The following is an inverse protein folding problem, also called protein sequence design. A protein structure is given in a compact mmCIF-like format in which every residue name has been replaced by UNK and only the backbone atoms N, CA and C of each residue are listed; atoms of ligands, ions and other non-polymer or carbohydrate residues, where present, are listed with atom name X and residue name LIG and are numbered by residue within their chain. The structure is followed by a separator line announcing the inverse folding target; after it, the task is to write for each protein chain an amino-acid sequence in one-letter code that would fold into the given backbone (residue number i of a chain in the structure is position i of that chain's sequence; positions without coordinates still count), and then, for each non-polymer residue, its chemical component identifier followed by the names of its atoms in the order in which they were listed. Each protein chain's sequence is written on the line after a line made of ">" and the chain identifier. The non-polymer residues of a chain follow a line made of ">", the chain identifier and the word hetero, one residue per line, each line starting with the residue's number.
data_IF_378426117240
#
_entry.id   IF_378426117240
#
_cell.length_a   1.000
_cell.length_b   1.000
_cell.length_c   1.000
_cell.angle_alpha   90.00
_cell.angle_beta   90.00
_cell.angle_gamma   90.00
#
_symmetry.space_group_name_H-M   'P 1'
#
loop_
_entity.id
_entity.type
_entity.pdbx_description
1 polymer ?
#
# COMPACT_ATOMS: atom_id res chain seq x y z
N UNK A 1 5.65 -31.48 21.98
CA UNK A 1 5.85 -30.34 21.30
C UNK A 1 4.60 -30.06 20.45
N UNK A 2 3.87 -29.05 20.58
CA UNK A 2 2.77 -28.73 19.53
C UNK A 2 3.56 -28.63 18.21
N UNK A 3 3.47 -28.84 17.30
CA UNK A 3 3.96 -29.17 15.93
C UNK A 3 3.49 -27.33 15.66
N UNK A 4 4.19 -26.49 14.75
CA UNK A 4 4.24 -25.62 13.76
C UNK A 4 2.73 -25.50 13.03
N UNK A 5 2.48 -26.46 12.49
CA UNK A 5 1.18 -26.44 11.94
C UNK A 5 -0.36 -27.03 12.86
N UNK A 6 -0.09 -27.10 13.88
CA UNK A 6 -1.18 -27.22 15.03
C UNK A 6 -0.97 -25.69 15.60
N UNK A 7 -0.05 -25.34 16.25
CA UNK A 7 0.14 -24.12 16.59
C UNK A 7 -0.83 -22.54 15.78
N UNK A 8 -0.29 -22.73 14.53
CA UNK A 8 -0.91 -21.51 13.36
C UNK A 8 -2.21 -22.21 13.18
N UNK A 9 -2.91 -23.45 12.84
CA UNK A 9 -4.45 -23.90 13.50
C UNK A 9 -5.11 -23.25 14.32
N UNK A 10 -4.41 -23.36 16.03
CA UNK A 10 -4.94 -23.46 17.02
C UNK A 10 -5.39 -21.88 17.26
N UNK A 11 -4.17 -20.89 16.75
CA UNK A 11 -4.31 -19.09 17.00
C UNK A 11 -5.40 -19.09 15.99
N UNK A 12 -5.81 -19.30 14.61
CA UNK A 12 -6.26 -18.88 13.47
C UNK A 12 -7.58 -19.14 14.03
N UNK A 13 -7.69 -20.24 14.66
CA UNK A 13 -9.41 -20.66 14.85
C UNK A 13 -9.83 -19.99 16.36
N UNK A 14 -8.61 -19.31 16.98
CA UNK A 14 -9.01 -18.51 18.28
C UNK A 14 -9.25 -17.01 17.60
N UNK A 15 -8.81 -16.65 16.61
CA UNK A 15 -9.04 -15.35 15.92
C UNK A 15 -10.27 -15.19 15.38
N UNK A 16 -10.49 -16.54 14.45
CA UNK A 16 -12.19 -16.27 14.17
C UNK A 16 -12.84 -16.04 15.12
N UNK A 17 -12.91 -17.24 15.81
CA UNK A 17 -14.26 -17.43 16.95
C UNK A 17 -14.37 -15.95 17.60
N UNK A 18 -13.21 -14.85 17.89
CA UNK A 18 -13.53 -13.96 18.38
C UNK A 18 -14.07 -12.70 17.26
N UNK A 19 -13.52 -13.11 15.91
CA UNK A 19 -13.73 -11.70 14.68
C UNK A 19 -14.54 -12.52 13.94
N UNK A 20 -15.58 -13.19 13.86
CA UNK A 20 -15.92 -13.84 13.10
C UNK A 20 -17.27 -13.42 11.94
N UNK A 21 -17.75 -11.62 12.50
CA UNK A 21 -17.99 -11.12 11.33
C UNK A 21 -17.32 -10.32 10.97
N UNK A 22 -15.71 -9.87 10.76
CA UNK A 22 -14.65 -9.15 10.49
C UNK A 22 -13.94 -10.38 9.17
N UNK A 23 -14.93 -10.47 7.85
CA UNK A 23 -14.16 -11.31 6.86
C UNK A 23 -13.13 -11.01 6.20
N UNK A 24 -12.59 -9.56 5.80
CA UNK A 24 -11.58 -9.23 5.16
C UNK A 24 -10.10 -9.30 6.40
N UNK A 25 -10.61 -9.08 7.72
CA UNK A 25 -9.36 -9.29 8.47
C UNK A 25 -8.87 -11.19 8.84
N UNK A 26 -10.07 -11.66 9.01
CA UNK A 26 -9.82 -12.95 8.53
C UNK A 26 -9.00 -13.40 7.63
N UNK A 27 -9.40 -13.35 6.20
CA UNK A 27 -8.88 -13.57 5.42
C UNK A 27 -7.57 -13.03 5.12
N UNK A 28 -7.17 -11.88 5.48
CA UNK A 28 -6.22 -11.40 5.29
C UNK A 28 -4.92 -12.20 6.66
N UNK A 29 -5.34 -12.73 7.84
CA UNK A 29 -4.72 -13.14 8.49
C UNK A 29 -4.06 -14.89 8.06
N UNK A 30 -5.27 -15.43 7.71
CA UNK A 30 -5.15 -16.57 7.09
C UNK A 30 -4.27 -16.57 5.93
N UNK A 31 -4.09 -15.71 4.70
CA UNK A 31 -3.28 -15.43 3.77
C UNK A 31 -1.67 -15.08 4.41
N UNK A 32 -1.49 -14.56 5.21
CA UNK A 32 -0.24 -14.58 6.21
C UNK A 32 0.18 -15.86 6.89
N UNK A 33 -0.70 -16.69 7.69
CA UNK A 33 -0.16 -17.48 8.67
C UNK A 33 -0.01 -18.76 6.90
N UNK A 34 -0.33 -18.64 6.19
CA UNK A 34 -0.32 -19.63 5.15
C UNK A 34 1.08 -19.76 4.56
N UNK A 35 2.11 -18.67 4.97
CA UNK A 35 3.23 -18.44 4.59
C UNK A 35 4.45 -18.55 5.92
N UNK A 36 3.73 -18.95 7.44
CA UNK A 36 4.52 -19.13 8.05
C UNK A 36 5.12 -20.47 8.72
N UNK A 37 4.76 -21.78 7.92
CA UNK A 37 4.90 -22.82 8.63
C UNK A 37 6.66 -23.14 8.89
N UNK A 38 7.18 -22.70 7.91
CA UNK A 38 8.81 -22.72 7.83
C UNK A 38 9.27 -21.99 8.90
N UNK A 39 8.77 -21.28 9.42
CA UNK A 39 9.52 -20.27 10.23
C UNK A 39 9.64 -20.76 11.95
N UNK A 40 8.15 -21.32 12.15
CA UNK A 40 8.04 -22.59 13.25
C UNK A 40 8.51 -23.82 13.45
N UNK A 41 8.84 -23.88 12.56
CA UNK A 41 9.41 -25.05 12.29
C UNK A 41 11.14 -25.11 12.82
N UNK A 42 11.72 -23.96 12.37
CA UNK A 42 13.15 -23.55 12.77
C UNK A 42 13.35 -22.37 13.86
N UNK A 43 11.79 -22.05 14.83
CA UNK A 43 12.20 -21.02 15.57
C UNK A 43 11.07 -21.38 16.86
N UNK A 44 11.02 -22.44 17.31
CA UNK A 44 9.94 -22.82 18.19
C UNK A 44 9.95 -21.81 19.65
N UNK A 45 10.72 -20.87 19.59
CA UNK A 45 10.51 -20.09 20.38
C UNK A 45 9.19 -18.67 20.43
N UNK A 46 9.02 -18.31 19.27
CA UNK A 46 7.99 -18.12 18.64
C UNK A 46 6.39 -18.72 18.95
N UNK A 47 6.47 -20.10 19.19
CA UNK A 47 5.35 -20.64 19.92
C UNK A 47 4.99 -20.87 21.08
N UNK A 48 6.46 -20.34 21.73
CA UNK A 48 6.55 -20.56 23.89
C UNK A 48 6.04 -19.45 23.84
N UNK A 49 6.86 -18.24 23.15
CA UNK A 49 6.00 -16.68 23.55
C UNK A 49 4.86 -16.09 22.85
N UNK A 50 4.02 -17.40 21.84
CA UNK A 50 2.68 -17.22 21.64
C UNK A 50 2.71 -16.46 20.51
N UNK A 51 3.86 -15.81 19.70
CA UNK A 51 3.68 -14.78 18.98
C UNK A 51 2.57 -14.46 17.60
N UNK A 52 2.10 -15.58 17.38
CA UNK A 52 0.97 -15.74 16.61
C UNK A 52 -0.12 -14.78 17.12
N UNK A 53 -0.90 -15.16 18.11
CA UNK A 53 -1.70 -14.76 19.19
C UNK A 53 -1.66 -13.03 19.51
N UNK A 54 -0.44 -12.82 19.62
CA UNK A 54 -0.45 -11.28 20.22
C UNK A 54 -0.13 -10.62 19.06
N UNK A 55 0.23 -10.93 17.41
CA UNK A 55 0.66 -10.27 16.90
C UNK A 55 -0.83 -9.71 15.74
N UNK A 56 -1.55 -10.65 16.27
CA UNK A 56 -2.92 -10.64 15.53
C UNK A 56 -4.01 -10.31 16.41
N UNK A 57 -3.61 -9.38 17.63
CA UNK A 57 -4.76 -8.55 18.38
C UNK A 57 -3.83 -7.74 18.73
N UNK A 58 -5.01 -6.45 18.22
CA UNK A 58 -4.02 -4.70 18.49
C UNK A 58 -4.36 -4.24 19.79
N UNK A 59 -3.11 -3.54 19.64
CA UNK A 59 -3.19 -3.05 21.11
C UNK A 59 -3.90 -2.06 21.27
N UNK A 60 -4.50 -1.33 20.65
CA UNK A 60 -5.78 -1.11 20.43
C UNK A 60 -6.84 -0.46 19.53
N UNK A 61 -7.87 -0.25 19.50
CA UNK A 61 -8.72 0.35 18.79
C UNK A 61 -9.61 1.51 19.58
N UNK A 62 -9.44 2.55 18.98
CA UNK A 62 -10.36 3.61 19.43
C UNK A 62 -11.53 3.95 18.12
N UNK A 63 -12.65 3.92 18.90
CA UNK A 63 -13.90 4.23 17.97
C UNK A 63 -14.43 5.20 18.41
N UNK A 64 -14.74 6.53 17.61
CA UNK A 64 -15.30 8.10 18.05
C UNK A 64 -16.82 8.60 17.08
N UNK A 65 -17.36 9.56 17.62
CA UNK A 65 -18.90 9.47 16.89
C UNK A 65 -18.18 11.29 16.31
N UNK A 66 -18.20 11.46 15.37
CA UNK A 66 -17.96 12.46 14.19
C UNK A 66 -19.42 13.29 13.94
N UNK A 67 -20.00 14.39 14.47
CA UNK A 67 -21.11 15.40 14.42
C UNK A 67 -20.11 16.72 13.55
N UNK A 68 -21.13 16.61 12.26
CA UNK A 68 -20.80 18.17 11.36
C UNK A 68 -21.52 18.12 11.17
N UNK A 69 -22.12 19.53 10.19
CA UNK A 69 -23.07 19.98 9.77
C UNK A 69 -22.58 20.53 8.21
N UNK A 70 -24.03 19.95 7.34
CA UNK A 70 -23.79 20.37 6.27
C UNK A 70 -23.89 21.47 5.61
N UNK A 71 -24.03 21.43 4.08
CA UNK A 71 -24.21 22.53 3.36
C UNK A 71 -25.69 23.13 3.40
N UNK A 72 -26.87 22.61 4.06
CA UNK A 72 -27.95 22.97 4.46
C UNK A 72 -28.27 23.35 5.82
N UNK A 73 -27.38 22.83 6.61
CA UNK A 73 -27.48 23.72 7.88
C UNK A 73 -27.86 22.44 8.78
N UNK A 74 -27.89 21.06 8.29
CA UNK A 74 -28.24 19.88 8.97
C UNK A 74 -27.16 18.88 9.72
N UNK A 75 -27.22 18.80 11.35
CA UNK A 75 -26.32 17.98 12.02
C UNK A 75 -26.57 16.79 11.16
N UNK A 76 -24.94 16.07 10.47
CA UNK A 76 -24.59 14.42 10.38
C UNK A 76 -23.81 14.13 11.41
N UNK A 77 -23.67 12.54 11.49
CA UNK A 77 -22.99 11.84 12.30
C UNK A 77 -22.43 10.78 12.09
N UNK A 78 -21.30 10.68 11.71
CA UNK A 78 -20.37 9.87 11.01
C UNK A 78 -19.49 8.52 12.50
N UNK A 79 -18.78 7.49 11.91
CA UNK A 79 -17.95 7.03 12.98
C UNK A 79 -17.00 6.97 12.58
N UNK A 80 -15.74 7.60 13.67
CA UNK A 80 -14.13 7.27 13.51
C UNK A 80 -13.73 6.40 13.85
N UNK A 81 -12.36 5.96 13.61
CA UNK A 81 -11.52 4.56 14.02
C UNK A 81 -10.11 5.46 13.84
N UNK A 82 -9.54 4.38 14.86
CA UNK A 82 -7.59 4.49 14.80
C UNK A 82 -7.99 2.82 15.27
N UNK A 83 -7.27 2.34 14.39
CA UNK A 83 -6.67 1.05 14.69
C UNK A 83 -4.92 1.49 14.84
N UNK A 84 -4.50 1.53 16.58
CA UNK A 84 -2.90 1.07 16.78
C UNK A 84 -2.73 -0.15 17.18
N UNK A 85 -2.02 -0.72 15.61
CA UNK A 85 -1.97 -2.51 15.75
C UNK A 85 -0.91 -3.34 16.31
N UNK A 86 0.24 -2.21 16.32
CA UNK A 86 1.63 -2.95 16.73
C UNK A 86 2.51 -2.07 16.69
N UNK A 87 3.18 -1.27 17.51
CA UNK A 87 4.18 -0.67 17.62
C UNK A 87 5.75 -1.44 18.02
N UNK A 88 5.99 -2.47 18.31
CA UNK A 88 7.25 -3.13 18.49
C UNK A 88 8.13 -2.26 17.83
N UNK A 89 8.56 -2.07 16.40
CA UNK A 89 9.11 -1.43 15.99
C UNK A 89 9.19 -0.01 15.76
N UNK A 90 8.27 0.67 16.14
CA UNK A 90 8.38 2.70 15.68
C UNK A 90 6.91 2.53 15.96
N UNK A 91 6.48 3.84 16.07
CA UNK A 91 5.35 4.58 16.57
C UNK A 91 3.84 3.98 15.51
N UNK A 92 3.27 4.00 15.57
CA UNK A 92 1.86 3.75 14.59
C UNK A 92 1.57 4.39 13.28
N UNK A 93 1.85 3.80 12.09
CA UNK A 93 2.03 4.73 11.10
C UNK A 93 0.96 3.64 10.20
N UNK A 94 0.05 4.76 9.75
CA UNK A 94 -0.34 4.08 8.62
C UNK A 94 -1.33 5.23 7.98
N UNK A 95 -2.45 5.36 7.19
CA UNK A 95 -3.48 5.84 6.35
C UNK A 95 -4.51 6.12 7.04
N UNK A 96 -5.69 7.69 6.74
CA UNK A 96 -7.03 7.36 7.08
C UNK A 96 -8.08 7.19 5.84
N UNK A 97 -8.95 6.57 5.73
CA UNK A 97 -9.66 6.21 4.75
C UNK A 97 -10.96 6.80 5.17
N UNK A 98 -11.44 7.61 4.14
CA UNK A 98 -12.66 8.04 4.70
C UNK A 98 -13.89 7.33 3.53
N UNK A 99 -14.71 6.73 3.82
CA UNK A 99 -14.82 5.91 1.88
C UNK A 99 -16.44 5.44 3.03
N UNK A 100 -17.74 5.32 2.59
CA UNK A 100 -18.77 4.99 3.28
C UNK A 100 -18.29 3.28 3.41
N UNK A 101 -17.93 2.32 2.64
CA UNK A 101 -18.02 1.24 3.58
C UNK A 101 -16.78 0.58 4.56
N UNK A 102 -16.25 2.12 5.30
CA UNK A 102 -15.16 1.57 6.22
C UNK A 102 -15.82 1.37 8.07
N UNK A 103 -15.61 0.60 8.06
CA UNK A 103 -16.02 -0.22 9.31
C UNK A 103 -14.72 -0.80 10.12
N UNK A 104 -14.83 -0.65 11.32
CA UNK A 104 -13.88 -1.41 12.35
C UNK A 104 -12.88 -2.80 11.48
N UNK A 105 -13.52 -3.76 11.21
CA UNK A 105 -12.84 -4.91 10.27
C UNK A 105 -12.04 -4.54 9.17
N UNK A 106 -12.85 -3.56 8.50
CA UNK A 106 -11.49 -3.40 7.38
C UNK A 106 -10.64 -2.55 7.96
N UNK A 107 -10.73 -1.42 8.73
CA UNK A 107 -9.64 -0.99 8.84
C UNK A 107 -8.56 -1.59 10.23
N UNK A 108 -9.00 -3.15 11.06
CA UNK A 108 -8.55 -3.95 11.36
C UNK A 108 -7.76 -5.04 10.34
N UNK A 109 -8.21 -5.64 9.14
CA UNK A 109 -7.08 -5.81 8.01
C UNK A 109 -6.36 -5.23 7.61
N UNK A 110 -6.67 -3.55 7.08
CA UNK A 110 -5.82 -3.07 6.57
C UNK A 110 -4.35 -2.61 7.89
N UNK A 111 -4.43 -2.28 8.88
CA UNK A 111 -3.85 -2.21 10.14
C UNK A 111 -3.07 -3.85 10.02
N UNK A 112 -3.46 -4.68 10.21
CA UNK A 112 -2.32 -5.78 10.60
C UNK A 112 -1.88 -5.95 9.32
N UNK A 113 -2.19 -5.59 7.97
CA UNK A 113 -1.38 -6.03 6.84
C UNK A 113 -0.30 -4.72 7.11
N UNK A 114 -0.77 -3.55 7.64
CA UNK A 114 0.57 -1.97 7.13
C UNK A 114 1.93 -2.33 8.02
N UNK A 115 1.83 -3.41 9.23
CA UNK A 115 2.59 -3.92 9.76
C UNK A 115 3.74 -4.20 9.28
N UNK A 116 3.22 -5.42 8.82
CA UNK A 116 4.40 -6.03 7.71
C UNK A 116 4.58 -5.45 6.48
N UNK A 117 4.06 -4.45 6.19
CA UNK A 117 4.31 -3.21 4.87
C UNK A 117 5.76 -2.80 5.50
N UNK A 118 5.37 -2.18 6.76
CA UNK A 118 6.25 -1.16 7.36
C UNK A 118 7.07 -1.72 7.61
N UNK A 119 7.59 -2.42 8.20
CA UNK A 119 8.53 -3.33 8.89
C UNK A 119 9.61 -3.58 7.79
N UNK A 120 9.39 -4.25 6.27
CA UNK A 120 10.00 -4.08 5.38
C UNK A 120 10.65 -3.02 5.08
N UNK A 121 10.14 -1.93 4.78
CA UNK A 121 11.14 -0.75 4.68
C UNK A 121 12.38 -0.04 5.61
N UNK A 122 12.77 -1.51 6.72
CA UNK A 122 14.21 -1.00 7.46
C UNK A 122 13.70 0.20 8.14
N UNK A 123 12.77 0.99 8.48
CA UNK A 123 12.57 2.56 9.20
C UNK A 123 11.73 1.93 10.06
N UNK A 124 12.18 3.06 11.42
CA UNK A 124 11.21 2.38 12.30
C UNK A 124 9.81 3.03 13.08
N UNK A 125 8.61 2.16 12.04
CA UNK A 125 7.31 2.69 11.97
C UNK A 125 6.89 1.60 12.41
N UNK A 126 5.83 1.45 12.93
CA UNK A 126 4.84 0.55 13.63
C UNK A 126 3.73 0.13 12.54
N UNK A 127 2.73 -0.58 12.84
CA UNK A 127 1.22 -0.77 12.26
C UNK A 127 0.05 -0.02 12.56
N UNK A 128 -0.48 0.64 12.15
CA UNK A 128 -1.89 1.69 12.65
C UNK A 128 -2.75 1.94 11.06
N UNK A 129 -4.18 1.92 11.67
CA UNK A 129 -4.91 2.46 10.24
C UNK A 129 -5.74 3.36 11.39
N UNK A 130 -6.60 4.22 9.81
CA UNK A 130 -7.91 4.80 10.41
C UNK A 130 -8.38 4.94 9.89
N UNK A 131 -9.37 5.59 10.21
CA UNK A 131 -10.67 6.76 9.27
C UNK A 131 -12.18 6.57 9.33
N UNK A 132 -13.31 6.65 8.95
CA UNK A 132 -14.20 7.35 9.01
C UNK A 132 -15.10 6.76 7.81
N UNK A 133 -16.66 6.17 7.89
CA UNK A 133 -17.71 6.52 6.97
C UNK A 133 -18.56 7.38 6.63
N UNK A 134 -17.41 8.32 6.11
CA UNK A 134 -17.73 9.47 5.62
C UNK A 134 -17.00 9.52 4.38
N UNK A 135 -18.51 9.99 3.24
CA UNK A 135 -17.99 10.11 2.48
C UNK A 135 -17.58 11.39 1.51
N UNK A 136 -16.44 11.72 1.05
CA UNK A 136 -16.07 13.06 0.50
C UNK A 136 -16.27 13.67 -0.52
N UNK A 137 -16.88 12.52 -1.25
CA UNK A 137 -17.38 12.67 -2.84
C UNK A 137 -18.53 13.70 -2.92
N UNK A 138 -18.71 14.57 -3.75
CA UNK A 138 -20.03 15.66 -3.90
C UNK A 138 -20.09 16.63 -2.99
N UNK A 139 -19.58 16.10 -1.89
CA UNK A 139 -18.91 17.43 -0.25
C UNK A 139 -18.10 18.83 -1.35
N UNK A 140 -18.88 19.92 -0.44
CA UNK A 140 -18.04 21.24 -0.82
C UNK A 140 -16.62 21.31 0.12
N UNK A 141 -15.70 22.17 -0.12
CA UNK A 141 -14.70 21.98 0.67
C UNK A 141 -14.79 22.26 2.00
N UNK A 142 -15.79 23.34 2.07
CA UNK A 142 -16.18 23.85 3.61
C UNK A 142 -17.03 22.60 4.49
N UNK A 143 -17.76 21.97 3.87
CA UNK A 143 -18.09 20.54 4.04
C UNK A 143 -17.17 19.09 4.94
N UNK A 144 -16.28 18.96 4.16
CA UNK A 144 -14.94 18.25 4.14
C UNK A 144 -14.20 19.16 5.21
N UNK A 145 -13.98 20.04 5.31
CA UNK A 145 -13.13 21.05 6.53
C UNK A 145 -14.01 20.62 7.66
N UNK A 146 -15.01 21.24 7.72
CA UNK A 146 -16.23 20.78 9.15
C UNK A 146 -16.11 19.13 9.87
N UNK A 147 -15.81 18.48 8.48
CA UNK A 147 -15.86 17.15 8.94
C UNK A 147 -14.25 17.02 9.25
N UNK A 148 -13.33 17.28 9.05
CA UNK A 148 -12.03 16.86 9.01
C UNK A 148 -11.74 17.51 10.73
N UNK A 149 -12.42 18.60 10.74
CA UNK A 149 -12.23 19.54 12.14
C UNK A 149 -12.91 18.32 13.59
N UNK A 150 -14.18 18.08 13.27
CA UNK A 150 -14.45 17.22 13.96
C UNK A 150 -14.09 15.91 14.24
N UNK A 151 -13.52 15.34 13.62
CA UNK A 151 -12.85 14.04 13.31
C UNK A 151 -10.97 13.96 14.22
N UNK A 152 -10.48 15.29 13.57
CA UNK A 152 -9.40 15.90 14.49
C UNK A 152 -9.31 16.22 15.87
N UNK A 153 -10.69 16.72 15.94
CA UNK A 153 -11.09 16.72 17.61
C UNK A 153 -11.33 15.64 18.85
N UNK A 154 -11.36 14.73 18.32
CA UNK A 154 -11.45 13.35 19.01
C UNK A 154 -10.23 12.62 18.85
N UNK A 155 -9.56 12.65 17.31
CA UNK A 155 -8.29 11.85 17.09
C UNK A 155 -6.52 12.37 17.69
N UNK A 156 -7.00 14.03 17.81
CA UNK A 156 -5.44 14.72 18.56
C UNK A 156 -5.30 13.82 19.52
N UNK A 157 -6.23 13.26 20.31
CA UNK A 157 -5.91 12.52 22.30
C UNK A 157 -5.24 11.24 21.99
N UNK A 158 -4.75 10.67 20.69
CA UNK A 158 -4.34 9.89 20.70
C UNK A 158 -3.31 9.32 19.61
N UNK A 159 -2.60 10.34 19.01
CA UNK A 159 -1.68 10.59 17.65
C UNK A 159 -0.50 11.77 18.29
N UNK A 160 0.72 11.43 17.84
CA UNK A 160 1.47 12.36 18.35
C UNK A 160 2.86 12.08 17.11
N UNK A 161 3.85 12.53 17.10
CA UNK A 161 5.07 12.08 16.21
C UNK A 161 6.07 10.75 16.81
N UNK A 162 5.37 10.70 17.94
CA UNK A 162 6.48 9.48 18.47
C UNK A 162 5.58 8.12 19.07
N UNK A 163 4.16 8.86 18.68
CA UNK A 163 3.27 7.63 19.40
C UNK A 163 2.48 6.90 17.70
N UNK A 164 1.94 7.76 16.84
CA UNK A 164 0.80 7.49 16.39
C UNK A 164 0.94 8.55 15.04
N UNK A 165 1.30 8.48 13.79
CA UNK A 165 1.23 9.65 12.78
C UNK A 165 0.44 8.77 11.40
N UNK A 166 -0.65 9.77 11.46
CA UNK A 166 -1.36 9.28 10.36
C UNK A 166 -1.06 9.69 9.03
N UNK A 167 -1.65 9.46 7.52
CA UNK A 167 -1.26 9.71 6.65
C UNK A 167 -2.73 9.51 5.84
N UNK A 168 -2.76 10.14 4.41
CA UNK A 168 -3.84 10.29 3.15
C UNK A 168 -4.16 8.49 3.00
N UNK A 169 -5.06 8.08 2.71
CA UNK A 169 -5.02 6.89 1.92
C UNK A 169 -7.02 7.31 1.16
N UNK A 170 -7.43 6.28 0.73
CA UNK A 170 -8.27 6.93 -0.15
C UNK A 170 -9.61 7.69 0.60
N UNK A 171 -9.63 8.61 -0.02
CA UNK A 171 -10.64 9.66 0.21
C UNK A 171 -9.83 10.94 1.29
N UNK A 172 -9.02 10.99 1.80
CA UNK A 172 -7.94 11.41 2.24
C UNK A 172 -6.47 12.15 1.19
N UNK A 173 -6.45 13.26 0.42
CA UNK A 173 -5.82 13.87 0.30
C UNK A 173 -4.66 15.09 1.14
N UNK A 174 -3.90 15.59 -0.13
CA UNK A 174 -3.43 17.17 0.85
C UNK A 174 -4.38 17.97 1.30
N UNK A 175 -5.69 18.15 0.99
CA UNK A 175 -6.97 19.13 1.11
C UNK A 175 -7.08 18.59 2.43
N UNK A 176 -7.61 17.73 2.93
CA UNK A 176 -7.94 16.64 4.23
C UNK A 176 -7.12 17.12 5.04
N UNK A 177 -5.77 16.08 4.77
CA UNK A 177 -4.49 16.57 5.53
C UNK A 177 -4.34 17.86 6.47
N UNK A 178 -4.73 18.88 5.25
CA UNK A 178 -4.41 20.47 5.31
C UNK A 178 -5.38 20.66 6.93
N UNK A 179 -6.73 19.84 6.61
CA UNK A 179 -8.08 20.21 7.50
C UNK A 179 -7.43 19.86 8.92
N UNK A 180 -7.47 18.41 8.57
CA UNK A 180 -6.94 17.81 10.03
C UNK A 180 -5.64 18.19 11.05
N UNK A 181 -4.49 18.03 9.77
CA UNK A 181 -3.21 19.17 10.63
C UNK A 181 -3.67 20.74 10.82
N UNK A 182 -4.44 21.66 10.50
CA UNK A 182 -4.89 22.90 10.96
C UNK A 182 -5.83 22.96 11.94
N UNK A 183 -6.55 21.74 12.43
CA UNK A 183 -7.11 21.82 13.43
C UNK A 183 -6.25 20.91 14.84
N UNK A 184 -5.80 20.18 14.13
CA UNK A 184 -4.20 19.45 15.17
C UNK A 184 -3.79 20.78 15.85
N UNK A 185 -2.81 21.93 14.91
CA UNK A 185 -2.43 23.11 15.70
C UNK A 185 -3.33 23.78 16.18
N UNK A 186 -4.51 23.50 16.30
CA UNK A 186 -5.51 24.66 17.08
C UNK A 186 -5.62 24.30 18.03
N UNK A 187 -5.82 22.80 18.66
CA UNK A 187 -5.96 22.26 19.85
C UNK A 187 -4.87 21.75 20.49
N UNK A 188 -3.48 21.77 20.17
CA UNK A 188 -2.52 21.38 20.11
C UNK A 188 -1.50 22.56 20.02
N UNK A 189 -0.47 21.89 19.73
CA UNK A 189 0.62 22.96 19.15
C UNK A 189 1.61 22.59 17.57
N UNK A 190 2.16 23.99 17.44
CA UNK A 190 2.61 22.73 16.06
C UNK A 190 3.46 22.22 16.25
N UNK A 191 3.31 21.38 15.88
CA UNK A 191 4.01 19.48 15.37
C UNK A 191 4.16 19.45 14.09
N UNK A 192 4.96 19.57 13.54
CA UNK A 192 5.64 18.82 12.26
C UNK A 192 5.41 17.76 12.12
N UNK A 193 5.54 17.08 12.51
CA UNK A 193 5.89 15.21 12.75
C UNK A 193 3.96 14.59 12.99
N UNK A 194 2.92 15.61 13.17
CA UNK A 194 2.00 14.50 13.63
C UNK A 194 1.08 13.59 12.59
N UNK A 195 1.53 14.25 11.18
CA UNK A 195 0.75 13.76 9.93
C UNK A 195 1.70 13.70 8.76
N UNK A 196 1.77 12.26 7.68
CA UNK A 196 2.49 13.11 6.39
C UNK A 196 1.58 13.30 5.36
N UNK A 197 1.77 13.34 4.28
CA UNK A 197 1.47 13.47 2.84
C UNK A 197 0.57 15.27 2.98
N UNK A 198 1.56 15.85 4.10
CA UNK A 198 1.16 17.45 4.17
C UNK A 198 1.60 17.91 3.06
N UNK A 199 1.06 18.54 2.21
CA UNK A 199 1.48 20.17 1.27
C UNK A 199 2.70 20.43 1.95
N UNK A 200 3.67 20.66 0.48
CA UNK A 200 4.77 21.19 0.77
C UNK A 200 5.23 22.63 1.02
N UNK A 201 4.21 23.66 1.00
CA UNK A 201 4.05 24.95 2.10
C UNK A 201 4.39 24.59 3.60
N UNK A 202 4.14 23.82 3.98
CA UNK A 202 3.73 23.25 5.87
C UNK A 202 4.51 21.78 6.30
N UNK A 203 5.66 21.67 5.24
CA UNK A 203 6.61 20.33 5.90
C UNK A 203 6.05 18.73 5.57
N UNK A 204 5.57 19.07 4.00
CA UNK A 204 5.75 18.06 3.15
C UNK A 204 6.97 17.92 2.04
N UNK A 205 6.95 16.98 2.24
CA UNK A 205 7.82 15.81 1.64
C UNK A 205 7.87 16.30 0.06
N UNK A 206 9.13 16.30 -0.76
CA UNK A 206 9.23 16.14 -2.27
C UNK A 206 9.12 14.56 -2.47
N UNK A 207 8.98 13.75 -3.71
CA UNK A 207 8.36 12.20 -4.07
C UNK A 207 8.01 11.80 -3.38
N UNK A 208 6.58 12.42 -2.61
CA UNK A 208 5.39 11.82 -2.40
C UNK A 208 4.58 11.31 -2.88
N UNK A 209 3.54 11.80 -4.07
CA UNK A 209 3.14 11.62 -5.19
C UNK A 209 3.64 10.33 -5.82
N UNK A 210 5.03 10.73 -6.31
CA UNK A 210 5.82 9.38 -7.18
C UNK A 210 6.47 8.36 -6.23
N UNK A 211 5.93 8.20 -4.73
CA UNK A 211 6.82 7.51 -4.38
C UNK A 211 6.08 6.30 -4.52
N UNK A 212 4.99 5.74 -4.57
CA UNK A 212 4.43 4.84 -4.54
C UNK A 212 4.76 3.87 -6.32
N UNK A 213 4.49 4.71 -7.15
CA UNK A 213 4.93 4.53 -8.88
C UNK A 213 6.27 4.28 -8.89
N UNK A 214 7.07 5.00 -8.22
CA UNK A 214 8.49 5.01 -8.14
C UNK A 214 9.49 3.57 -7.63
N UNK A 215 8.67 3.52 -6.53
CA UNK A 215 8.81 2.28 -5.59
C UNK A 215 8.50 0.81 -6.55
N UNK A 216 7.84 0.71 -6.61
CA UNK A 216 6.99 -0.40 -7.67
C UNK A 216 7.79 -0.95 -8.45
N UNK A 217 8.64 0.36 -9.76
CA UNK A 217 9.34 0.10 -10.80
C UNK A 217 10.64 -0.21 -10.09
N UNK A 218 11.32 0.18 -9.01
CA UNK A 218 12.85 0.22 -8.62
C UNK A 218 12.64 -1.05 -7.83
N UNK A 219 11.22 -1.68 -7.17
CA UNK A 219 11.36 -3.06 -7.17
C UNK A 219 11.33 -4.07 -7.89
N UNK A 220 10.79 -3.50 -8.77
CA UNK A 220 10.53 -4.67 -10.06
C UNK A 220 11.97 -4.95 -10.97
N UNK A 221 12.75 -3.16 -11.02
CA UNK A 221 13.94 -3.51 -11.57
C UNK A 221 14.82 -4.55 -11.02
N UNK A 222 15.04 -4.67 -9.43
CA UNK A 222 15.90 -5.09 -9.10
C UNK A 222 15.57 -6.93 -8.77
N UNK A 223 14.49 -7.22 -9.31
CA UNK A 223 13.59 -8.39 -9.24
C UNK A 223 14.31 -8.73 -10.78
N UNK A 224 14.00 -8.07 -11.54
CA UNK A 224 14.22 -8.68 -12.74
C UNK A 224 16.04 -8.80 -13.09
N UNK A 225 16.50 -7.75 -12.31
CA UNK A 225 18.35 -7.56 -12.43
C UNK A 225 18.74 -9.13 -11.44
N UNK A 226 17.95 -9.55 -10.76
CA UNK A 226 17.94 -10.99 -10.16
C UNK A 226 18.47 -11.77 -11.02
N UNK A 227 17.71 -11.82 -12.08
CA UNK A 227 17.44 -12.98 -13.22
C UNK A 227 17.96 -12.56 -14.48
N UNK A 228 19.23 -11.92 -14.56
CA UNK A 228 20.18 -11.31 -15.44
C UNK A 228 19.29 -10.20 -16.80
N UNK A 229 17.71 -9.50 -16.32
CA UNK A 229 17.24 -8.90 -16.78
C UNK A 229 16.96 -7.15 -16.70
N UNK A 230 16.46 -6.62 -17.15
CA UNK A 230 15.88 -5.34 -16.85
C UNK A 230 14.56 -4.44 -17.85
N UNK A 231 14.39 -3.28 -17.66
CA UNK A 231 13.31 -2.93 -18.05
C UNK A 231 13.77 -2.34 -19.35
N UNK A 232 14.57 -2.01 -19.75
CA UNK A 232 14.98 -1.98 -20.80
C UNK A 232 14.66 -2.58 -21.96
N UNK A 233 13.91 -1.86 -23.26
CA UNK A 233 13.71 -2.42 -24.32
C UNK A 233 12.08 -3.42 -24.13
N UNK A 234 12.07 -4.06 -22.96
CA UNK A 234 10.51 -4.18 -22.64
C UNK A 234 9.61 -3.26 -22.91
N UNK A 235 8.32 -4.29 -23.36
CA UNK A 235 6.87 -3.78 -23.13
C UNK A 235 6.43 -3.84 -21.68
N UNK A 236 5.53 -3.07 -21.86
CA UNK A 236 4.48 -2.98 -20.26
C UNK A 236 3.55 -2.43 -20.17
N UNK A 237 2.55 -3.21 -19.90
CA UNK A 237 1.24 -3.07 -19.60
C UNK A 237 0.72 -2.07 -18.31
N UNK A 238 0.17 -1.31 -17.37
CA UNK A 238 0.04 -0.56 -16.73
C UNK A 238 -1.16 -0.96 -16.81
N UNK A 239 -2.08 -1.25 -15.24
CA UNK A 239 -3.66 -0.51 -15.47
C UNK A 239 -3.62 0.48 -14.61
N UNK A 240 -5.11 1.37 -14.57
CA UNK A 240 -4.83 2.61 -14.15
C UNK A 240 -4.60 3.61 -14.65
N UNK A 241 -5.04 4.57 -14.43
CA UNK A 241 -4.24 5.96 -14.99
C UNK A 241 -4.28 7.33 -13.55
N UNK A 242 -4.36 6.45 -11.99
CA UNK A 242 -4.23 7.29 -11.10
C UNK A 242 -2.66 7.98 -10.52
N UNK A 243 -2.73 8.50 -9.23
CA UNK A 243 -1.09 8.19 -9.12
C UNK A 243 0.35 7.31 -9.15
N UNK A 244 -0.35 6.46 -8.83
CA UNK A 244 0.54 4.92 -9.10
C UNK A 244 0.87 4.82 -10.12
N UNK A 245 -0.29 4.69 -11.29
CA UNK A 245 0.27 4.27 -12.39
C UNK A 245 0.74 4.96 -13.41
N UNK A 246 0.18 6.48 -12.96
CA UNK A 246 1.08 7.59 -13.98
C UNK A 246 2.81 7.73 -13.79
N UNK A 247 2.95 7.58 -12.00
CA UNK A 247 4.31 7.81 -12.05
C UNK A 247 4.85 6.39 -12.15
N UNK A 248 4.54 5.14 -12.25
CA UNK A 248 4.88 3.75 -12.88
C UNK A 248 5.50 3.79 -14.21
N UNK A 249 4.45 4.67 -15.20
CA UNK A 249 4.65 5.19 -16.65
C UNK A 249 6.11 5.81 -16.65
N UNK A 250 6.08 6.72 -15.46
CA UNK A 250 7.06 8.04 -16.45
C UNK A 250 8.68 6.62 -15.61
N UNK A 251 8.37 6.61 -14.59
CA UNK A 251 9.38 5.72 -13.92
C UNK A 251 9.87 4.25 -14.70
N UNK A 252 9.24 3.73 -15.21
CA UNK A 252 9.48 2.38 -16.60
C UNK A 252 10.14 3.31 -17.48
N UNK A 253 9.22 4.13 -18.26
CA UNK A 253 10.09 4.39 -19.30
C UNK A 253 11.15 5.38 -19.23
N UNK A 254 11.94 6.22 -17.94
CA UNK A 254 13.23 6.40 -17.85
C UNK A 254 14.31 5.32 -17.64
N UNK A 255 14.07 4.00 -17.35
CA UNK A 255 14.33 2.77 -17.53
C UNK A 255 14.46 2.00 -18.77
N UNK A 256 13.84 2.48 -19.71
CA UNK A 256 14.20 2.46 -21.15
C UNK A 256 12.47 1.45 -21.42
N UNK A 257 11.81 1.30 -20.34
CA UNK A 257 10.99 0.17 -20.99
C UNK A 257 9.64 1.40 -22.30
N UNK A 258 9.18 0.21 -23.18
CA UNK A 258 8.07 1.03 -23.82
C UNK A 258 6.63 0.87 -22.75
N UNK A 259 5.94 1.77 -21.63
CA UNK A 259 4.83 1.69 -21.36
C UNK A 259 3.54 1.56 -22.34
N UNK A 260 2.71 0.59 -22.71
CA UNK A 260 2.36 0.58 -24.12
C UNK A 260 1.05 0.79 -23.30
N UNK A 261 0.43 0.83 -22.25
CA UNK A 261 -1.19 0.77 -21.59
C UNK A 261 -1.35 1.77 -19.81
N UNK A 262 -2.89 2.37 -20.06
CA UNK A 262 -3.30 2.77 -19.09
C UNK A 262 -4.56 2.45 -18.84
N UNK A 263 -5.50 2.46 -17.87
CA UNK A 263 -6.62 1.99 -18.23
C UNK A 263 -7.40 3.22 -16.86
N UNK A 264 -8.78 3.24 -17.18
CA UNK A 264 -9.45 3.72 -15.85
C UNK A 264 -11.02 2.65 -16.00
N UNK A 265 -12.07 2.70 -15.28
CA UNK A 265 -12.86 2.37 -14.85
C UNK A 265 -14.34 2.01 -15.71
N UNK A 266 -13.48 2.08 -16.64
CA UNK A 266 -14.77 2.00 -18.63
C UNK A 266 -13.79 1.70 -19.51
N UNK A 267 -12.60 1.53 -19.24
CA UNK A 267 -11.63 1.06 -20.77
C UNK A 267 -9.82 1.12 -20.40
N UNK A 268 -9.54 0.80 -21.65
CA UNK A 268 -8.28 0.91 -21.84
C UNK A 268 -7.54 1.68 -22.70
N UNK A 269 -6.63 2.14 -23.04
CA UNK A 269 -5.62 2.92 -23.76
C UNK A 269 -4.57 2.08 -24.50
N UNK A 270 -4.26 1.83 -25.80
CA UNK A 270 -3.23 1.16 -26.11
C UNK A 270 -2.01 2.19 -26.77
N UNK A 271 -1.28 2.36 -26.57
CA UNK A 271 -0.46 3.07 -27.42
C UNK A 271 1.03 2.21 -27.79
N UNK A 272 1.57 1.38 -28.97
CA UNK A 272 2.41 0.21 -29.15
C UNK A 272 3.70 1.43 -29.07
N UNK A 273 4.10 2.94 -29.28
CA UNK A 273 4.67 3.65 -29.38
C UNK A 273 5.01 4.02 -28.05
N UNK A 274 4.16 4.13 -27.17
CA UNK A 274 4.21 4.46 -25.81
C UNK A 274 3.66 5.61 -25.26
N UNK A 275 2.96 5.32 -24.05
CA UNK A 275 1.94 6.59 -23.49
C UNK A 275 2.76 7.54 -22.94
N UNK A 276 2.07 8.81 -23.21
CA UNK A 276 2.92 9.83 -23.28
C UNK A 276 2.28 10.63 -21.77
N UNK A 277 3.38 10.15 -20.85
CA UNK A 277 3.01 11.05 -19.85
C UNK A 277 2.65 11.95 -19.22
N UNK A 278 2.60 13.64 -20.13
CA UNK A 278 2.47 14.98 -20.02
C UNK A 278 0.90 15.15 -20.54
N UNK A 279 0.67 14.33 -21.78
CA UNK A 279 -0.23 14.13 -22.20
C UNK A 279 -1.75 13.52 -21.14
N UNK A 280 -0.95 11.99 -20.13
CA UNK A 280 -1.72 11.22 -19.22
C UNK A 280 -2.07 12.26 -18.48
N UNK A 281 -1.02 12.90 -17.90
CA UNK A 281 -0.94 13.24 -16.44
C UNK A 281 -2.13 15.28 -16.81
N UNK A 282 -1.94 15.57 -17.99
CA UNK A 282 -3.16 16.93 -18.34
C UNK A 282 -4.48 16.39 -18.40
N UNK A 283 -4.68 14.85 -19.11
CA UNK A 283 -6.02 14.75 -19.33
C UNK A 283 -6.51 14.30 -17.66
N UNK A 284 -5.64 13.81 -17.10
CA UNK A 284 -6.17 12.76 -15.54
C UNK A 284 -6.27 13.79 -14.56
N UNK A 285 -5.08 15.12 -14.66
CA UNK A 285 -5.33 15.82 -13.73
C UNK A 285 -5.58 16.98 -13.56
N UNK A 286 -5.61 17.43 -14.66
CA UNK A 286 -5.58 19.08 -15.23
C UNK A 286 -7.24 19.23 -15.23
N UNK A 287 -7.75 18.33 -16.60
CA UNK A 287 -8.93 18.02 -16.76
C UNK A 287 -9.91 17.13 -15.99
N UNK A 288 -9.24 16.10 -15.62
CA UNK A 288 -10.05 15.28 -14.93
C UNK A 288 -11.33 14.61 -15.77
N UNK A 289 -10.49 14.30 -17.22
CA UNK A 289 -11.57 13.48 -18.24
C UNK A 289 -11.37 12.10 -17.87
N UNK A 290 -11.54 11.19 -19.12
CA UNK A 290 -12.02 10.00 -19.33
C UNK A 290 -10.53 9.41 -20.57
N UNK A 291 -10.16 8.20 -20.13
CA UNK A 291 -8.67 8.15 -21.31
C UNK A 291 -8.95 8.15 -22.81
N UNK A 292 -11.04 8.08 -23.20
CA UNK A 292 -11.10 8.66 -24.66
C UNK A 292 -10.69 9.72 -24.86
N UNK A 293 -10.32 11.07 -24.50
CA UNK A 293 -10.03 11.94 -24.49
C UNK A 293 -8.02 11.71 -24.89
N UNK A 294 -7.54 11.03 -24.10
CA UNK A 294 -6.53 10.65 -24.85
C UNK A 294 -6.28 9.75 -25.94
N UNK A 295 -6.86 9.14 -25.83
CA UNK A 295 -6.62 8.59 -27.09
C UNK A 295 -7.66 9.38 -29.16
N UNK A 296 -8.34 10.33 -28.24
CA UNK A 296 -8.38 11.44 -29.18
C UNK A 296 -7.70 12.18 -29.78
N UNK A 297 -6.22 12.84 -28.76
CA UNK A 297 -5.40 13.43 -29.14
C UNK A 297 -4.16 13.09 -29.38
N UNK A 298 -4.13 11.84 -28.89
CA UNK A 298 -3.07 10.74 -29.76
C UNK A 298 -3.55 9.59 -30.84
N UNK A 299 -2.88 10.16 -32.31
CA UNK A 299 -3.29 9.34 -33.17
C UNK A 299 -2.86 7.84 -33.27
N UNK A 300 -1.84 7.83 -32.33
CA UNK A 300 -1.11 6.36 -32.47
C UNK A 300 -1.88 5.35 -31.08
N UNK A 301 -2.75 5.80 -30.54
CA UNK A 301 -3.51 5.38 -29.24
C UNK A 301 -4.41 4.67 -29.64
N UNK A 302 -5.31 3.84 -29.16
CA UNK A 302 -6.30 2.88 -29.54
C UNK A 302 -7.35 2.90 -28.28
N UNK A 303 -8.33 3.72 -27.84
CA UNK A 303 -9.45 3.25 -26.77
C UNK A 303 -10.20 1.97 -26.96
N UNK A 304 -10.39 1.00 -25.84
CA UNK A 304 -10.82 -0.41 -26.02
C UNK A 304 -12.12 -0.12 -24.22
N UNK A 305 -13.06 -0.79 -24.81
CA UNK A 305 -13.50 -1.09 -23.60
C UNK A 305 -13.37 -2.23 -22.53
N UNK A 306 -13.47 -1.94 -21.46
CA UNK A 306 -13.22 -2.98 -20.48
C UNK A 306 -12.10 -3.33 -20.04
N UNK A 307 -11.29 -4.65 -19.44
CA UNK A 307 -10.23 -4.63 -18.73
C UNK A 307 -9.18 -5.01 -20.06
N UNK A 308 -7.96 -3.83 -19.22
CA UNK A 308 -6.60 -4.14 -19.78
C UNK A 308 -6.16 -5.48 -19.92
N UNK A 309 -6.69 -6.55 -18.66
CA UNK A 309 -6.43 -7.69 -19.19
C UNK A 309 -6.66 -8.72 -20.09
N UNK A 310 -7.76 -8.18 -20.61
CA UNK A 310 -8.24 -8.56 -21.99
C UNK A 310 -7.51 -8.42 -22.95
N UNK A 311 -6.68 -7.50 -23.49
CA UNK A 311 -5.59 -7.19 -24.63
C UNK A 311 -5.01 -8.53 -24.59
N UNK A 312 -5.34 -8.60 -26.10
CA UNK A 312 -4.28 -9.93 -26.91
C UNK A 312 -2.84 -9.94 -27.42
N UNK A 313 -2.29 -8.92 -26.93
CA UNK A 313 -0.87 -8.21 -27.76
C UNK A 313 0.19 -8.49 -27.09
N UNK A 314 1.70 -8.70 -27.43
CA UNK A 314 2.59 -9.35 -26.87
C UNK A 314 3.21 -8.54 -25.57
N UNK A 315 3.37 -8.32 -24.72
CA UNK A 315 4.08 -7.48 -23.48
C UNK A 315 5.18 -8.74 -22.34
N UNK A 316 5.71 -7.96 -22.07
CA UNK A 316 6.64 -8.08 -21.15
C UNK A 316 6.67 -8.63 -19.44
N UNK A 317 5.88 -7.46 -19.39
CA UNK A 317 5.99 -6.92 -18.11
C UNK A 317 4.10 -6.30 -17.71
N UNK A 318 3.81 -7.02 -16.33
CA UNK A 318 2.38 -6.56 -15.94
C UNK A 318 2.61 -6.03 -14.52
N UNK A 319 2.09 -4.29 -14.79
CA UNK A 319 2.30 -3.59 -13.38
C UNK A 319 0.51 -3.33 -13.24
N UNK A 320 -0.54 -4.05 -12.01
CA UNK A 320 -1.54 -3.44 -12.08
C UNK A 320 -1.17 -2.50 -11.19
N UNK A 321 -2.21 -1.88 -11.49
CA UNK A 321 -1.87 -0.48 -10.60
C UNK A 321 -3.36 0.38 -10.39
N UNK A 322 -4.29 -0.11 -10.67
CA UNK A 322 -5.52 0.32 -10.54
C UNK A 322 -6.91 -0.44 -9.35
N UNK A 323 -6.84 -1.48 -8.93
CA UNK A 323 -7.74 -1.85 -8.00
C UNK A 323 -7.85 -3.36 -7.85
N UNK A 324 -8.36 -3.22 -5.92
CA UNK A 324 -8.59 -4.89 -5.92
C UNK A 324 -8.93 -5.60 -7.03
N UNK A 325 -8.70 -6.93 -7.00
CA UNK A 325 -8.99 -8.24 -7.63
C UNK A 325 -9.13 -8.09 -8.66
N UNK A 326 -8.09 -7.09 -9.73
CA UNK A 326 -8.74 -6.96 -11.00
C UNK A 326 -8.04 -7.83 -11.80
N UNK A 327 -7.13 -8.61 -11.31
CA UNK A 327 -6.42 -10.06 -11.98
C UNK A 327 -7.17 -11.27 -11.87
N UNK A 328 -7.95 -11.88 -12.20
CA UNK A 328 -8.33 -13.33 -11.67
C UNK A 328 -7.61 -14.53 -11.83
N UNK A 329 -7.78 -15.42 -11.81
CA UNK A 329 -6.78 -16.92 -12.65
C UNK A 329 -6.90 -17.02 -13.69
N UNK A 330 -8.35 -16.51 -14.41
CA UNK A 330 -8.38 -16.53 -15.80
C UNK A 330 -7.76 -15.76 -16.84
N UNK A 331 -7.68 -14.89 -16.05
CA UNK A 331 -6.60 -13.04 -16.55
C UNK A 331 -5.11 -14.03 -16.40
N UNK A 332 -4.87 -14.47 -15.14
CA UNK A 332 -3.43 -14.67 -15.14
C UNK A 332 -2.96 -15.96 -16.10
N UNK A 333 -3.81 -16.78 -17.01
CA UNK A 333 -3.40 -17.58 -17.34
C UNK A 333 -3.59 -17.14 -19.05
N UNK A 334 -4.32 -16.20 -19.35
CA UNK A 334 -3.69 -15.01 -20.44
C UNK A 334 -2.40 -14.71 -20.59
N UNK A 335 -2.04 -14.19 -19.08
CA UNK A 335 -0.81 -13.84 -18.81
C UNK A 335 0.20 -14.75 -19.33
N UNK A 336 0.13 -15.94 -18.56
CA UNK A 336 0.94 -16.70 -18.82
C UNK A 336 1.03 -17.05 -20.73
N UNK A 337 0.30 -16.97 -20.99
CA UNK A 337 -0.14 -17.52 -22.67
C UNK A 337 0.56 -16.29 -23.74
N UNK A 338 0.49 -15.25 -23.13
CA UNK A 338 0.68 -13.98 -23.98
C UNK A 338 2.52 -13.87 -23.79
N UNK A 339 2.84 -14.49 -22.58
CA UNK A 339 5.02 -14.30 -22.34
C UNK A 339 4.91 -13.69 -21.39
N UNK A 340 4.22 -13.22 -20.57
CA UNK A 340 4.24 -12.11 -19.39
C UNK A 340 5.62 -12.87 -19.03
N UNK A 341 6.42 -12.35 -18.47
CA UNK A 341 7.52 -12.68 -17.67
C UNK A 341 7.73 -12.36 -15.94
N UNK A 342 6.66 -10.96 -15.64
CA UNK A 342 6.65 -10.43 -14.38
C UNK A 342 5.50 -10.20 -14.42
N UNK A 343 5.06 -10.03 -13.09
CA UNK A 343 3.53 -9.24 -12.42
C UNK A 343 4.37 -8.49 -11.35
N UNK A 344 3.92 -6.90 -11.59
CA UNK A 344 4.40 -6.77 -10.16
C UNK A 344 3.56 -5.40 -9.01
N UNK A 345 2.86 -5.53 -8.26
CA UNK A 345 2.10 -4.87 -7.80
C UNK A 345 2.08 -3.43 -7.31
N UNK A 346 1.54 -2.70 -7.99
CA UNK A 346 1.34 -1.71 -7.42
C UNK A 346 0.22 -1.15 -6.89
N UNK A 347 -1.31 -1.32 -7.07
CA UNK A 347 -2.71 -1.46 -6.22
C UNK A 347 -2.14 -2.40 -5.07
N UNK A 348 -2.78 -2.16 -4.01
CA UNK A 348 -3.15 -3.35 -3.17
C UNK A 348 -4.10 -4.24 -3.49
N UNK A 349 -3.43 -5.86 -3.12
CA UNK A 349 -3.87 -7.37 -3.17
C UNK A 349 -4.88 -6.77 -4.82
N UNK A 350 -4.02 -6.64 -6.16
CA UNK A 350 -4.94 -6.40 -7.57
C UNK A 350 -4.79 -8.09 -8.62
N UNK A 351 -4.27 -8.72 -7.60
CA UNK A 351 -4.38 -10.05 -8.18
C UNK A 351 -5.40 -10.89 -7.05
N UNK A 352 -5.77 -12.01 -7.20
CA UNK A 352 -6.65 -13.24 -6.16
C UNK A 352 -5.98 -14.07 -5.84
N UNK A 353 -5.85 -14.64 -5.10
CA UNK A 353 -5.17 -16.00 -5.04
C UNK A 353 -5.47 -17.11 -5.81
N UNK A 354 -6.18 -17.15 -6.78
CA UNK A 354 -5.90 -18.31 -7.87
C UNK A 354 -4.86 -17.75 -9.10
N UNK A 355 -4.90 -16.25 -9.19
CA UNK A 355 -3.85 -15.54 -9.97
C UNK A 355 -2.64 -15.87 -9.69
N UNK A 356 -2.19 -15.51 -8.22
CA UNK A 356 -0.87 -15.91 -7.49
C UNK A 356 -0.49 -17.33 -7.87
N UNK A 357 -1.25 -18.28 -7.46
CA UNK A 357 -1.23 -19.79 -7.99
C UNK A 357 -0.75 -20.04 -9.45
N UNK A 358 -1.65 -19.67 -10.42
CA UNK A 358 -1.14 -19.39 -11.71
C UNK A 358 0.28 -19.06 -12.09
N UNK A 359 0.24 -17.98 -11.42
CA UNK A 359 2.15 -17.28 -11.58
C UNK A 359 3.36 -18.23 -11.01
N UNK A 360 2.70 -18.86 -9.56
CA UNK A 360 4.38 -19.53 -9.23
C UNK A 360 4.18 -20.96 -9.97
N UNK A 361 2.95 -21.54 -10.43
CA UNK A 361 3.02 -22.69 -11.38
C UNK A 361 3.31 -22.44 -12.73
N UNK A 362 3.53 -21.70 -13.40
CA UNK A 362 4.20 -21.00 -14.56
C UNK A 362 5.62 -20.22 -14.41
N UNK A 363 6.22 -19.98 -12.88
CA UNK A 363 7.91 -19.40 -13.43
C UNK A 363 7.37 -18.05 -13.48
N UNK A 364 6.38 -17.16 -13.46
CA UNK A 364 6.38 -15.57 -13.22
C UNK A 364 6.75 -15.14 -12.38
N UNK A 365 7.62 -14.45 -12.20
CA UNK A 365 8.33 -13.70 -11.27
C UNK A 365 7.30 -12.97 -10.77
N UNK A 366 6.66 -12.69 -9.61
CA UNK A 366 6.04 -12.52 -8.79
C UNK A 366 6.46 -11.28 -7.77
N UNK A 367 6.25 -9.72 -7.57
CA UNK A 367 6.45 -8.74 -6.68
C UNK A 367 5.14 -8.54 -5.60
N UNK A 368 5.26 -9.04 -4.59
CA UNK A 368 3.81 -9.03 -3.98
C UNK A 368 3.43 -7.60 -3.52
N UNK A 369 2.61 -7.09 -3.52
CA UNK A 369 1.47 -5.83 -3.70
C UNK A 369 2.05 -5.09 -1.97
N UNK A 370 2.73 -6.21 -0.73
CA UNK A 370 3.10 -5.47 0.48
C UNK A 370 4.29 -5.31 0.20
N UNK A 371 5.33 -5.27 -0.51
CA UNK A 371 6.46 -5.22 -0.78
C UNK A 371 6.91 -4.05 -1.76
N UNK A 372 6.45 -4.69 -3.35
CA UNK A 372 6.28 -3.86 -4.60
C UNK A 372 5.85 -2.51 -3.99
N UNK A 373 4.76 -2.07 -3.63
CA UNK A 373 4.19 -1.03 -3.40
C UNK A 373 4.60 0.04 -2.09
N UNK A 374 5.68 -0.79 -1.60
CA UNK A 374 5.96 0.01 -0.20
C UNK A 374 6.70 1.46 -0.29
N UNK A 375 6.89 2.00 -1.40
CA UNK A 375 7.37 3.11 -1.78
C UNK A 375 6.45 4.66 -1.01
N UNK A 376 5.26 4.37 -0.88
CA UNK A 376 4.39 5.69 -0.63
C UNK A 376 4.44 5.42 0.83
N UNK A 377 4.59 4.37 1.82
CA UNK A 377 4.77 4.66 3.48
C UNK A 377 6.89 4.67 3.37
N UNK A 378 6.99 3.99 2.88
CA UNK A 378 8.55 4.49 2.61
C UNK A 378 9.08 6.70 3.09
N UNK A 379 8.58 6.91 2.24
CA UNK A 379 8.50 8.54 1.82
C UNK A 379 7.64 8.64 3.01
N UNK A 380 6.52 8.67 3.25
CA UNK A 380 6.13 9.25 4.42
C UNK A 380 6.67 8.87 5.64
N UNK A 381 7.66 7.88 5.62
CA UNK A 381 8.56 7.73 6.65
C UNK A 381 9.73 8.70 6.77
N UNK A 382 10.08 8.79 5.26
CA UNK A 382 11.21 10.02 4.95
C UNK A 382 10.68 11.27 5.66
N UNK A 383 9.50 11.94 5.17
CA UNK A 383 8.89 12.43 5.51
C UNK A 383 8.84 13.01 7.36
N UNK A 384 8.77 12.01 8.05
CA UNK A 384 8.69 11.90 9.42
C UNK A 384 10.14 12.40 10.14
N UNK A 385 10.94 11.78 9.31
CA UNK A 385 12.60 12.17 9.43
C UNK A 385 13.27 13.78 9.38
N UNK A 386 12.59 13.85 8.01
CA UNK A 386 12.58 15.64 7.58
C UNK A 386 11.83 16.21 8.62
N UNK A 387 10.60 16.34 8.72
CA UNK A 387 10.23 16.91 10.32
C UNK A 387 11.07 17.16 11.43
N UNK A 388 11.09 15.67 12.11
CA UNK A 388 11.94 15.83 13.41
C UNK A 388 13.46 16.81 13.09
N UNK A 389 14.22 16.58 12.00
CA UNK A 389 15.08 17.24 11.77
C UNK A 389 14.93 18.72 11.62
N UNK A 390 13.61 18.49 11.56
CA UNK A 390 13.44 20.52 10.77
C UNK A 390 14.23 20.91 9.59
N UNK A 391 14.41 19.82 8.52
CA UNK A 391 14.80 20.67 7.12
C UNK A 391 13.81 19.65 6.20
N UNK A 392 14.25 20.13 5.05
CA UNK A 392 13.91 19.62 4.18
C UNK A 392 14.68 19.23 2.78
N UNK A 393 14.92 17.58 2.33
CA UNK A 393 15.31 17.10 1.53
C UNK A 393 15.16 17.41 0.40
N UNK A 394 16.49 17.74 -0.62
CA UNK A 394 15.86 17.54 -2.49
C UNK A 394 15.68 16.42 -2.38
N UNK A 395 14.77 16.53 -3.83
CA UNK A 395 14.45 15.70 -4.93
C UNK A 395 15.08 14.47 -5.13
N UNK A 396 16.69 14.57 -5.26
CA UNK A 396 17.59 13.35 -5.42
C UNK A 396 17.94 12.32 -4.07
N UNK A 397 18.09 13.33 -2.70
CA UNK A 397 18.20 13.01 -1.64
C UNK A 397 17.23 12.41 -1.65
N UNK A 398 15.67 12.37 -1.34
CA UNK A 398 14.73 11.36 -0.93
C UNK A 398 14.71 10.49 -2.42
N UNK A 399 14.18 10.56 -3.35
CA UNK A 399 14.49 9.76 -4.70
C UNK A 399 15.60 8.47 -4.33
N UNK A 400 16.88 9.06 -3.93
CA UNK A 400 18.07 8.07 -3.64
C UNK A 400 17.39 7.51 -2.76
N UNK A 401 17.05 7.46 -1.17
CA UNK A 401 16.63 7.09 -0.04
C UNK A 401 15.88 6.45 -0.73
N UNK A 402 14.44 6.37 -1.68
CA UNK A 402 13.43 5.60 -2.03
C UNK A 402 13.65 4.16 -2.54
N UNK A 403 14.27 4.74 -3.56
CA UNK A 403 15.29 3.54 -4.27
C UNK A 403 16.38 2.68 -3.69
N UNK A 404 16.95 2.99 -2.18
CA UNK A 404 17.87 1.98 -1.74
C UNK A 404 16.69 1.45 -0.62
N UNK A 405 15.93 2.73 0.05
CA UNK A 405 14.82 1.22 0.69
C UNK A 405 14.10 0.15 -0.01
N UNK A 406 14.00 0.25 -1.65
CA UNK A 406 13.14 -0.60 -2.27
C UNK A 406 14.03 -1.53 -2.58
N UNK A 407 15.60 -1.68 -3.35
CA UNK A 407 16.63 -2.27 -3.13
C UNK A 407 16.86 -3.49 -2.39
N UNK A 408 16.51 -2.58 -0.85
CA UNK A 408 16.72 -3.61 -0.06
C UNK A 408 15.99 -4.35 0.69
N UNK A 409 13.78 -4.05 0.38
CA UNK A 409 13.26 -4.84 0.37
C UNK A 409 13.17 -6.09 -0.30
N UNK A 410 13.31 -5.91 -1.67
CA UNK A 410 13.41 -7.01 -2.67
C UNK A 410 14.57 -7.85 -2.03
N UNK A 411 15.63 -7.16 -1.71
CA UNK A 411 17.19 -7.97 -0.96
C UNK A 411 16.87 -9.00 -0.26
N UNK A 412 15.72 -8.20 0.41
CA UNK A 412 15.55 -8.85 2.35
C UNK A 412 14.43 -10.16 1.63
N UNK A 413 13.11 -9.81 0.85
CA UNK A 413 12.66 -10.81 0.76
C UNK A 413 12.88 -12.03 -0.07
N UNK A 414 14.11 -11.73 -1.40
CA UNK A 414 14.66 -12.83 -2.05
C UNK A 414 15.37 -13.85 -0.74
N UNK A 415 16.28 -12.85 -0.29
CA UNK A 415 17.59 -13.67 0.47
C UNK A 415 16.52 -14.54 1.95
N UNK A 416 15.89 -14.02 2.18
CA UNK A 416 15.22 -14.42 2.93
C UNK A 416 13.94 -15.99 2.70
N UNK A 417 13.29 -15.81 1.31
CA UNK A 417 12.98 -17.01 0.66
C UNK A 417 14.26 -17.94 0.22
N UNK A 418 15.70 -17.59 -0.23
CA UNK A 418 17.05 -18.48 -0.31
C UNK A 418 16.96 -19.39 0.91
N UNK A 419 16.92 -18.56 1.97
CA UNK A 419 17.43 -19.68 3.58
C UNK A 419 16.14 -20.56 3.48
N UNK A 420 14.62 -20.12 3.37
CA UNK A 420 13.85 -20.93 3.96
C UNK A 420 13.40 -22.12 2.88
N UNK A 421 14.60 -22.28 1.59
CA UNK A 421 15.06 -23.15 1.10
C UNK A 421 12.86 -22.79 -0.31
N UNK A 422 12.31 -21.93 -0.18
CA UNK A 422 11.48 -21.22 -1.16
C UNK A 422 11.47 -20.73 -2.51
N UNK A 423 12.86 -20.98 -3.16
CA UNK A 423 13.06 -20.30 -4.49
C UNK A 423 12.95 -18.52 -4.79
N UNK A 424 12.54 -18.45 -5.68
CA UNK A 424 11.67 -17.17 -6.32
C UNK A 424 9.99 -16.92 -5.56
N UNK A 425 9.49 -17.57 -4.57
CA UNK A 425 8.92 -17.31 -3.55
C UNK A 425 8.36 -16.11 -2.94
N UNK A 426 9.00 -14.70 -3.66
CA UNK A 426 9.01 -13.57 -3.08
C UNK A 426 7.60 -12.93 -1.89
N UNK A 427 6.57 -13.79 -2.30
CA UNK A 427 5.86 -13.75 -1.05
C UNK A 427 5.78 -14.17 -0.01
N UNK A 428 6.17 -14.97 0.53
CA UNK A 428 6.52 -15.48 1.09
C UNK A 428 8.53 -15.39 1.85
N UNK A 429 9.22 -14.89 0.96
CA UNK A 429 9.94 -14.32 1.57
C UNK A 429 9.84 -12.78 2.38
N UNK A 430 8.69 -12.30 1.50
CA UNK A 430 8.46 -10.91 2.15
C UNK A 430 7.81 -10.90 3.48
N UNK A 431 6.84 -12.31 3.66
CA UNK A 431 6.00 -12.11 4.98
C UNK A 431 6.89 -12.71 6.07
N UNK A 432 7.88 -13.52 5.72
CA UNK A 432 8.46 -13.95 6.72
C UNK A 432 9.50 -13.44 6.99
N UNK A 433 10.23 -12.59 6.38
CA UNK A 433 11.40 -11.61 6.68
C UNK A 433 10.61 -10.60 7.59
N UNK A 434 9.48 -9.89 7.50
CA UNK A 434 8.42 -9.03 7.81
C UNK A 434 7.88 -9.55 9.48
N UNK A 435 7.63 -10.96 9.42
CA UNK A 435 7.19 -11.47 10.61
C UNK A 435 8.27 -11.45 11.60
N UNK A 436 9.65 -12.42 10.98
CA UNK A 436 10.68 -12.33 11.63
C UNK A 436 11.23 -11.18 12.93
N UNK A 437 11.11 -10.11 11.75
CA UNK A 437 11.29 -8.33 12.13
C UNK A 437 10.70 -8.20 13.72
N UNK A 438 9.24 -8.38 13.49
CA UNK A 438 8.41 -8.05 14.59
C UNK A 438 8.27 -8.57 15.73
N UNK A 439 8.44 -10.16 15.17
CA UNK A 439 8.48 -11.18 16.75
C UNK A 439 10.20 -10.79 17.36
N UNK A 440 11.04 -10.94 16.22
CA UNK A 440 12.18 -10.52 17.41
C UNK A 440 12.45 -9.43 18.45
N UNK A 441 11.46 -8.28 17.96
CA UNK A 441 11.42 -6.91 18.61
C UNK A 441 10.34 -6.95 19.39
N UNK A 442 9.44 -8.06 19.29
CA UNK A 442 8.11 -7.99 20.73
C UNK A 442 8.63 -9.14 21.79
N UNK A 443 9.65 -9.73 21.40
CA UNK A 443 10.12 -10.90 21.86
C UNK A 443 11.31 -10.34 23.43
N UNK A 444 12.01 -9.42 22.53
CA UNK A 444 13.01 -8.70 23.22
C UNK A 444 12.68 -7.26 23.98
N UNK A 445 11.75 -7.09 23.59
CA UNK A 445 10.66 -5.82 24.31
C UNK A 445 10.27 -6.81 25.69
N UNK A 446 9.94 -7.80 25.56
CA UNK A 446 8.74 -8.47 26.60
C UNK A 446 7.45 -8.59 26.07
N UNK A 447 6.60 -8.93 27.13
CA UNK A 447 5.31 -8.46 27.59
C UNK A 447 4.86 -7.77 27.81
N UNK A 448 4.57 -6.93 27.27
CA UNK A 448 4.07 -5.26 27.33
C UNK A 448 2.65 -5.08 26.37
#
# INVERSE_FOLDING_TARGET
>A
MTSAKEYIQSVFETVKARNGHEAEFLQAVEEFFSTLEPVFEKHPEYIEENILARITEPERVISFRVPWVDRDGKVQVNRGYRVQFNSAVGPYKGGLRFHPTVNQGILKFLGFEQIFKNVLTGLPIGGGKGGSDFDPKGKTDAEVMRFCQSFMTELQKHIGPSLDVPAGDIGVGGREIGYLYGQYKRLRQFDAGVLTGKPLGFSGSLIRPEATGYGLVYYTQEMLKAHNDSFAGKKVVVSGSGNVAQYAVQKATELGATVISVSDSNGYVIDENGIEFDLLTDVKNNRRARLTEYAAEKPTATYHEGSVWTYAGNYDIALPCATQNEIDGEAAKRLVAQGVICVSEGANMPSDLEAIKVYKENGILYGPAKAANAGGVAVSALEMSQNSLRLSWTREEVDGRLKDIMTNIFNTAKTTAETYGLGTDYLAGANIAAFENVANAMIAQGIV
#
